data_IF_992873240517
#
_entry.id   IF_992873240517
#
_cell.length_a   1.000
_cell.length_b   1.000
_cell.length_c   1.000
_cell.angle_alpha   90.00
_cell.angle_beta   90.00
_cell.angle_gamma   90.00
#
_symmetry.space_group_name_H-M   'P 1'
#
loop_
_entity.id
_entity.type
_entity.pdbx_description
1 polymer ?
2 non-polymer ?
3 water ?
#
# COMPACT_ATOMS: atom_id res chain seq x y z
N UNK A 1 -7.74 10.64 17.54
CA UNK A 1 -8.19 11.00 18.92
C UNK A 1 -9.40 11.92 18.85
N UNK A 2 -10.00 12.21 19.99
CA UNK A 2 -11.29 12.86 20.02
C UNK A 2 -12.26 12.01 19.20
N UNK A 3 -13.23 11.42 19.90
CA UNK A 3 -14.11 10.44 19.31
C UNK A 3 -14.90 11.02 18.14
N UNK A 4 -15.11 12.33 18.11
CA UNK A 4 -15.99 12.89 17.07
C UNK A 4 -15.29 12.96 15.71
N UNK A 5 -13.98 13.21 15.67
CA UNK A 5 -13.29 13.04 14.39
C UNK A 5 -13.28 11.57 14.00
N UNK A 6 -13.11 10.68 14.99
CA UNK A 6 -13.05 9.26 14.68
C UNK A 6 -14.36 8.79 14.06
N UNK A 7 -15.48 9.17 14.66
CA UNK A 7 -16.76 8.66 14.18
C UNK A 7 -17.07 9.23 12.80
N UNK A 8 -16.71 10.48 12.57
CA UNK A 8 -16.90 11.12 11.26
C UNK A 8 -15.97 10.54 10.21
N UNK A 9 -14.72 10.23 10.57
CA UNK A 9 -13.84 9.55 9.63
C UNK A 9 -14.36 8.14 9.33
N UNK A 10 -14.88 7.47 10.35
CA UNK A 10 -15.49 6.16 10.15
C UNK A 10 -16.66 6.23 9.16
N UNK A 11 -17.58 7.16 9.36
CA UNK A 11 -18.71 7.24 8.43
C UNK A 11 -18.21 7.46 7.01
N UNK A 12 -17.17 8.26 6.84
CA UNK A 12 -16.62 8.47 5.51
C UNK A 12 -16.02 7.19 4.93
N UNK A 13 -15.30 6.43 5.76
CA UNK A 13 -14.69 5.18 5.30
C UNK A 13 -15.76 4.21 4.86
N UNK A 14 -16.77 4.00 5.71
CA UNK A 14 -17.81 3.06 5.37
C UNK A 14 -18.59 3.53 4.14
N UNK A 15 -18.81 4.83 3.98
CA UNK A 15 -19.51 5.26 2.76
C UNK A 15 -18.67 4.97 1.50
N UNK A 16 -17.36 5.21 1.57
CA UNK A 16 -16.49 4.89 0.42
C UNK A 16 -16.42 3.39 0.20
N UNK A 17 -16.38 2.62 1.27
CA UNK A 17 -16.25 1.18 1.14
C UNK A 17 -17.49 0.57 0.48
N UNK A 18 -18.67 1.09 0.81
CA UNK A 18 -19.89 0.55 0.24
C UNK A 18 -19.87 0.75 -1.26
N UNK A 19 -19.41 1.93 -1.71
CA UNK A 19 -19.29 2.15 -3.15
C UNK A 19 -18.34 1.16 -3.79
N UNK A 20 -17.21 0.89 -3.13
CA UNK A 20 -16.28 -0.08 -3.63
C UNK A 20 -16.91 -1.46 -3.69
N UNK A 21 -17.68 -1.83 -2.66
CA UNK A 21 -18.39 -3.12 -2.66
C UNK A 21 -19.37 -3.21 -3.84
N UNK A 22 -20.14 -2.15 -4.10
CA UNK A 22 -21.00 -2.15 -5.28
C UNK A 22 -20.20 -2.36 -6.55
N UNK A 23 -19.06 -1.66 -6.69
CA UNK A 23 -18.30 -1.78 -7.91
C UNK A 23 -17.70 -3.17 -8.04
N UNK A 24 -17.28 -3.75 -6.91
CA UNK A 24 -16.78 -5.11 -6.91
C UNK A 24 -17.88 -6.08 -7.36
N UNK A 25 -19.09 -5.88 -6.88
CA UNK A 25 -20.19 -6.74 -7.30
C UNK A 25 -20.44 -6.65 -8.80
N UNK A 26 -20.27 -5.46 -9.40
CA UNK A 26 -20.48 -5.38 -10.86
C UNK A 26 -19.37 -6.14 -11.60
N UNK A 27 -18.16 -6.09 -11.07
CA UNK A 27 -17.07 -6.83 -11.68
C UNK A 27 -17.29 -8.33 -11.53
N UNK A 28 -17.81 -8.74 -10.37
CA UNK A 28 -18.07 -10.14 -10.08
C UNK A 28 -19.15 -10.66 -11.02
N UNK A 29 -20.24 -9.92 -11.16
CA UNK A 29 -21.28 -10.33 -12.10
C UNK A 29 -20.76 -10.46 -13.52
N UNK A 30 -19.89 -9.51 -13.95
CA UNK A 30 -19.33 -9.54 -15.28
C UNK A 30 -18.41 -10.74 -15.46
N UNK A 31 -17.59 -11.02 -14.44
CA UNK A 31 -16.71 -12.18 -14.51
C UNK A 31 -17.53 -13.46 -14.63
N UNK A 32 -18.59 -13.59 -13.83
CA UNK A 32 -19.40 -14.81 -13.91
C UNK A 32 -19.97 -15.00 -15.31
N UNK A 33 -20.48 -13.90 -15.90
CA UNK A 33 -21.03 -13.94 -17.25
C UNK A 33 -19.99 -14.33 -18.28
N UNK A 34 -18.79 -13.74 -18.20
CA UNK A 34 -17.70 -14.07 -19.10
C UNK A 34 -17.31 -15.54 -18.97
N UNK A 35 -17.27 -16.04 -17.74
CA UNK A 35 -16.95 -17.46 -17.53
C UNK A 35 -17.99 -18.33 -18.19
N UNK A 36 -19.28 -18.05 -17.93
CA UNK A 36 -20.34 -18.87 -18.53
C UNK A 36 -20.27 -18.81 -20.04
N UNK A 37 -19.91 -17.65 -20.59
CA UNK A 37 -19.87 -17.48 -22.03
C UNK A 37 -18.59 -18.03 -22.64
N UNK A 38 -17.62 -18.39 -21.81
CA UNK A 38 -16.36 -18.91 -22.32
C UNK A 38 -15.40 -17.88 -22.84
N UNK A 39 -15.59 -16.61 -22.50
CA UNK A 39 -14.74 -15.54 -23.00
C UNK A 39 -13.60 -15.32 -21.99
N UNK A 40 -12.50 -16.05 -22.17
CA UNK A 40 -11.41 -16.07 -21.20
C UNK A 40 -10.68 -14.74 -21.08
N UNK A 41 -10.47 -14.04 -22.20
CA UNK A 41 -9.80 -12.74 -22.14
C UNK A 41 -10.66 -11.72 -21.41
N UNK A 42 -11.96 -11.71 -21.68
CA UNK A 42 -12.87 -10.86 -20.92
C UNK A 42 -12.83 -11.22 -19.43
N UNK A 43 -12.89 -12.51 -19.13
CA UNK A 43 -12.83 -12.95 -17.76
C UNK A 43 -11.60 -12.41 -17.06
N UNK A 44 -10.46 -12.45 -17.74
CA UNK A 44 -9.20 -11.94 -17.15
C UNK A 44 -9.33 -10.47 -16.76
N UNK A 45 -9.90 -9.66 -17.66
CA UNK A 45 -10.09 -8.24 -17.37
C UNK A 45 -10.98 -8.05 -16.16
N UNK A 46 -12.07 -8.82 -16.07
CA UNK A 46 -13.00 -8.60 -14.98
C UNK A 46 -12.43 -9.08 -13.67
N UNK A 47 -11.69 -10.19 -13.70
CA UNK A 47 -11.02 -10.66 -12.50
C UNK A 47 -10.00 -9.65 -12.02
N UNK A 48 -9.28 -9.04 -12.94
CA UNK A 48 -8.29 -8.06 -12.48
C UNK A 48 -8.96 -6.86 -11.85
N UNK A 49 -10.10 -6.44 -12.41
CA UNK A 49 -10.84 -5.35 -11.79
C UNK A 49 -11.33 -5.80 -10.41
N UNK A 50 -11.88 -7.01 -10.34
CA UNK A 50 -12.38 -7.48 -9.05
C UNK A 50 -11.27 -7.51 -8.02
N UNK A 51 -10.07 -7.93 -8.43
CA UNK A 51 -8.93 -8.04 -7.50
C UNK A 51 -8.55 -6.67 -7.01
N UNK A 52 -8.65 -5.68 -7.89
CA UNK A 52 -8.32 -4.31 -7.50
C UNK A 52 -9.32 -3.80 -6.48
N UNK A 53 -10.62 -4.04 -6.74
CA UNK A 53 -11.61 -3.54 -5.82
C UNK A 53 -11.55 -4.27 -4.51
N UNK A 54 -11.28 -5.56 -4.55
CA UNK A 54 -11.18 -6.31 -3.32
C UNK A 54 -10.04 -5.77 -2.46
N UNK A 55 -8.94 -5.36 -3.11
CA UNK A 55 -7.81 -4.84 -2.35
C UNK A 55 -8.19 -3.58 -1.62
N UNK A 56 -9.03 -2.76 -2.26
CA UNK A 56 -9.50 -1.54 -1.64
C UNK A 56 -10.47 -1.84 -0.51
N UNK A 57 -11.39 -2.80 -0.72
CA UNK A 57 -12.28 -3.20 0.36
C UNK A 57 -11.48 -3.65 1.57
N UNK A 58 -10.47 -4.47 1.34
CA UNK A 58 -9.60 -4.93 2.42
C UNK A 58 -8.95 -3.77 3.14
N UNK A 59 -8.47 -2.78 2.38
CA UNK A 59 -7.85 -1.61 2.99
C UNK A 59 -8.84 -0.83 3.84
N UNK A 60 -10.06 -0.63 3.33
CA UNK A 60 -11.04 0.09 4.11
C UNK A 60 -11.42 -0.68 5.37
N UNK A 61 -11.55 -2.01 5.27
CA UNK A 61 -11.86 -2.79 6.46
C UNK A 61 -10.76 -2.70 7.50
N UNK A 62 -9.50 -2.64 7.04
CA UNK A 62 -8.38 -2.42 7.96
C UNK A 62 -8.53 -1.09 8.66
N UNK A 63 -8.78 -0.04 7.89
CA UNK A 63 -8.93 1.29 8.48
C UNK A 63 -10.08 1.35 9.48
N UNK A 64 -11.18 0.63 9.18
CA UNK A 64 -12.34 0.57 10.05
C UNK A 64 -11.99 -0.03 11.39
N UNK A 65 -11.28 -1.15 11.39
CA UNK A 65 -10.81 -1.74 12.65
C UNK A 65 -9.91 -0.75 13.40
N UNK A 66 -8.98 -0.12 12.68
CA UNK A 66 -8.07 0.79 13.36
C UNK A 66 -8.82 1.94 14.02
N UNK A 67 -9.84 2.49 13.33
CA UNK A 67 -10.59 3.62 13.89
C UNK A 67 -11.39 3.17 15.11
N UNK A 68 -12.06 2.02 15.01
CA UNK A 68 -12.83 1.54 16.15
C UNK A 68 -11.92 1.07 17.30
N UNK A 69 -10.73 0.54 17.00
CA UNK A 69 -9.79 0.24 18.07
C UNK A 69 -9.43 1.52 18.81
N UNK A 70 -9.16 2.59 18.08
CA UNK A 70 -8.88 3.87 18.72
C UNK A 70 -10.08 4.34 19.53
N UNK A 71 -11.28 4.29 18.95
CA UNK A 71 -12.47 4.70 19.68
C UNK A 71 -12.57 3.98 21.03
N UNK A 72 -12.25 2.68 21.04
CA UNK A 72 -12.35 1.88 22.24
C UNK A 72 -11.30 2.28 23.28
N UNK A 73 -10.15 2.76 22.84
CA UNK A 73 -9.17 3.25 23.81
C UNK A 73 -9.69 4.53 24.45
N UNK A 74 -10.36 5.39 23.66
CA UNK A 74 -10.77 6.69 24.15
C UNK A 74 -11.99 6.57 25.05
N UNK A 75 -12.93 5.66 24.70
CA UNK A 75 -14.19 5.45 25.41
C UNK A 75 -14.37 3.95 25.62
N UNK A 76 -13.73 3.39 26.63
CA UNK A 76 -13.81 1.95 26.81
C UNK A 76 -15.14 1.49 27.41
N UNK A 77 -16.09 1.14 26.57
CA UNK A 77 -17.41 0.70 27.01
C UNK A 77 -17.84 -0.51 26.19
N UNK A 78 -18.94 -1.14 26.63
CA UNK A 78 -19.42 -2.36 25.99
C UNK A 78 -19.73 -2.13 24.52
N UNK A 79 -20.39 -1.01 24.22
CA UNK A 79 -20.74 -0.69 22.85
C UNK A 79 -19.49 -0.63 21.99
N UNK A 80 -18.52 0.21 22.38
CA UNK A 80 -17.30 0.32 21.60
C UNK A 80 -16.66 -1.04 21.37
N UNK A 81 -16.64 -1.90 22.38
CA UNK A 81 -16.02 -3.20 22.18
C UNK A 81 -16.85 -4.06 21.25
N UNK A 82 -18.18 -3.95 21.32
CA UNK A 82 -19.03 -4.70 20.39
C UNK A 82 -18.81 -4.24 18.96
N UNK A 83 -18.77 -2.92 18.73
CA UNK A 83 -18.57 -2.40 17.38
C UNK A 83 -17.23 -2.88 16.83
N UNK A 84 -16.21 -2.90 17.68
CA UNK A 84 -14.89 -3.34 17.22
C UNK A 84 -14.91 -4.84 16.92
N UNK A 85 -15.64 -5.62 17.69
CA UNK A 85 -15.62 -7.05 17.40
C UNK A 85 -16.32 -7.34 16.07
N UNK A 86 -17.36 -6.58 15.74
CA UNK A 86 -18.02 -6.76 14.44
C UNK A 86 -17.07 -6.39 13.32
N UNK A 87 -16.37 -5.26 13.47
CA UNK A 87 -15.44 -4.79 12.44
C UNK A 87 -14.29 -5.76 12.26
N UNK A 88 -13.80 -6.35 13.36
CA UNK A 88 -12.76 -7.37 13.25
C UNK A 88 -13.27 -8.58 12.49
N UNK A 89 -14.54 -8.96 12.71
CA UNK A 89 -15.07 -10.09 11.96
C UNK A 89 -15.27 -9.73 10.49
N UNK A 90 -15.79 -8.53 10.24
CA UNK A 90 -15.84 -8.03 8.87
C UNK A 90 -14.48 -8.13 8.18
N UNK A 91 -13.43 -7.66 8.84
CA UNK A 91 -12.09 -7.72 8.25
C UNK A 91 -11.67 -9.16 7.98
N UNK A 92 -11.94 -10.07 8.92
CA UNK A 92 -11.59 -11.48 8.71
C UNK A 92 -12.28 -12.05 7.48
N UNK A 93 -13.55 -11.72 7.33
CA UNK A 93 -14.32 -12.21 6.21
C UNK A 93 -13.81 -11.63 4.90
N UNK A 94 -13.58 -10.32 4.84
CA UNK A 94 -13.13 -9.73 3.60
C UNK A 94 -11.75 -10.26 3.23
N UNK A 95 -10.89 -10.50 4.23
CA UNK A 95 -9.58 -11.06 3.90
C UNK A 95 -9.70 -12.51 3.46
N UNK A 96 -10.70 -13.23 3.96
CA UNK A 96 -10.94 -14.58 3.46
C UNK A 96 -11.44 -14.53 2.03
N UNK A 97 -12.30 -13.57 1.72
CA UNK A 97 -12.69 -13.38 0.33
C UNK A 97 -11.46 -13.07 -0.54
N UNK A 98 -10.55 -12.26 -0.03
CA UNK A 98 -9.38 -11.88 -0.82
C UNK A 98 -8.53 -13.11 -1.14
N UNK A 99 -8.38 -13.99 -0.16
CA UNK A 99 -7.59 -15.19 -0.34
C UNK A 99 -8.25 -16.09 -1.37
N UNK A 100 -9.56 -16.23 -1.27
CA UNK A 100 -10.30 -17.06 -2.20
C UNK A 100 -10.29 -16.50 -3.60
N UNK A 101 -10.42 -15.20 -3.75
CA UNK A 101 -10.29 -14.61 -5.07
C UNK A 101 -8.90 -14.88 -5.64
N UNK A 102 -7.85 -14.72 -4.83
CA UNK A 102 -6.50 -15.04 -5.30
C UNK A 102 -6.45 -16.45 -5.88
N UNK A 103 -7.04 -17.41 -5.18
CA UNK A 103 -7.05 -18.78 -5.70
C UNK A 103 -7.76 -18.83 -7.05
N UNK A 104 -8.88 -18.13 -7.17
CA UNK A 104 -9.65 -18.18 -8.41
C UNK A 104 -8.88 -17.53 -9.54
N UNK A 105 -8.24 -16.39 -9.24
CA UNK A 105 -7.49 -15.67 -10.28
C UNK A 105 -6.33 -16.51 -10.78
N UNK A 106 -5.64 -17.21 -9.88
CA UNK A 106 -4.52 -18.03 -10.27
C UNK A 106 -4.99 -19.19 -11.13
N UNK A 107 -6.13 -19.79 -10.75
CA UNK A 107 -6.65 -20.94 -11.46
C UNK A 107 -7.07 -20.56 -12.86
N UNK A 108 -7.71 -19.40 -13.00
CA UNK A 108 -8.10 -18.94 -14.33
C UNK A 108 -6.86 -18.65 -15.16
N UNK A 109 -5.80 -18.16 -14.52
CA UNK A 109 -4.59 -17.85 -15.27
C UNK A 109 -3.91 -19.12 -15.72
N UNK A 110 -3.94 -20.16 -14.86
CA UNK A 110 -3.40 -21.50 -15.09
C UNK A 110 -4.27 -22.33 -16.04
N UNK A 111 -5.55 -22.00 -16.16
CA UNK A 111 -6.48 -22.81 -16.92
C UNK A 111 -7.00 -24.00 -16.15
N UNK A 112 -7.16 -23.87 -14.84
CA UNK A 112 -7.70 -24.92 -14.01
C UNK A 112 -9.12 -24.53 -13.62
N UNK A 113 -10.10 -24.83 -14.50
CA UNK A 113 -11.41 -24.21 -14.32
C UNK A 113 -12.18 -24.80 -13.15
N UNK A 114 -11.89 -26.04 -12.73
CA UNK A 114 -12.61 -26.56 -11.58
C UNK A 114 -12.17 -25.86 -10.30
N UNK A 115 -10.87 -25.63 -10.13
CA UNK A 115 -10.42 -24.81 -9.01
C UNK A 115 -11.04 -23.43 -9.10
N UNK A 116 -11.09 -22.85 -10.30
CA UNK A 116 -11.61 -21.50 -10.47
C UNK A 116 -13.07 -21.42 -10.02
N UNK A 117 -13.89 -22.33 -10.52
CA UNK A 117 -15.32 -22.24 -10.24
C UNK A 117 -15.59 -22.43 -8.77
N UNK A 118 -14.90 -23.39 -8.13
CA UNK A 118 -15.07 -23.61 -6.71
C UNK A 118 -14.68 -22.37 -5.93
N UNK A 119 -13.46 -21.85 -6.17
CA UNK A 119 -12.98 -20.68 -5.45
C UNK A 119 -13.85 -19.47 -5.76
N UNK A 120 -14.22 -19.26 -7.02
CA UNK A 120 -15.03 -18.09 -7.32
C UNK A 120 -16.37 -18.11 -6.60
N UNK A 121 -17.03 -19.28 -6.54
CA UNK A 121 -18.26 -19.36 -5.77
C UNK A 121 -18.02 -19.13 -4.29
N UNK A 122 -16.91 -19.63 -3.74
CA UNK A 122 -16.61 -19.33 -2.35
C UNK A 122 -16.41 -17.84 -2.16
N UNK A 123 -15.82 -17.18 -3.15
CA UNK A 123 -15.58 -15.74 -3.05
C UNK A 123 -16.90 -14.96 -3.04
N UNK A 124 -17.85 -15.36 -3.89
CA UNK A 124 -19.16 -14.72 -3.89
C UNK A 124 -19.86 -14.88 -2.54
N UNK A 125 -19.83 -16.08 -1.98
CA UNK A 125 -20.48 -16.31 -0.71
C UNK A 125 -19.88 -15.45 0.38
N UNK A 126 -18.54 -15.37 0.42
CA UNK A 126 -17.90 -14.58 1.45
C UNK A 126 -18.25 -13.11 1.32
N UNK A 127 -18.35 -12.61 0.08
CA UNK A 127 -18.81 -11.25 -0.09
C UNK A 127 -20.18 -11.02 0.51
N UNK A 128 -21.08 -12.00 0.37
CA UNK A 128 -22.41 -11.81 0.91
C UNK A 128 -22.38 -11.85 2.43
N UNK A 129 -21.55 -12.72 3.00
CA UNK A 129 -21.32 -12.71 4.44
C UNK A 129 -20.75 -11.39 4.90
N UNK A 130 -19.78 -10.84 4.15
CA UNK A 130 -19.23 -9.54 4.54
C UNK A 130 -20.29 -8.46 4.50
N UNK A 131 -21.20 -8.53 3.53
CA UNK A 131 -22.24 -7.52 3.42
C UNK A 131 -23.15 -7.54 4.63
N UNK A 132 -23.46 -8.72 5.14
CA UNK A 132 -24.26 -8.85 6.35
C UNK A 132 -23.58 -8.16 7.54
N UNK A 133 -22.27 -8.41 7.69
CA UNK A 133 -21.51 -7.80 8.77
C UNK A 133 -21.44 -6.29 8.59
N UNK A 134 -21.25 -5.84 7.35
CA UNK A 134 -21.22 -4.42 7.07
C UNK A 134 -22.49 -3.74 7.56
N UNK A 135 -23.64 -4.32 7.24
CA UNK A 135 -24.91 -3.76 7.68
C UNK A 135 -25.02 -3.77 9.20
N UNK A 136 -24.66 -4.88 9.84
CA UNK A 136 -24.63 -4.96 11.29
C UNK A 136 -23.79 -3.85 11.89
N UNK A 137 -22.60 -3.63 11.32
CA UNK A 137 -21.72 -2.59 11.84
C UNK A 137 -22.37 -1.22 11.68
N UNK A 138 -23.00 -0.96 10.54
CA UNK A 138 -23.66 0.31 10.36
C UNK A 138 -24.73 0.55 11.43
N UNK A 139 -25.48 -0.49 11.78
CA UNK A 139 -26.54 -0.32 12.78
C UNK A 139 -25.94 -0.01 14.15
N UNK A 140 -24.81 -0.63 14.46
CA UNK A 140 -24.15 -0.37 15.74
C UNK A 140 -23.63 1.05 15.79
N UNK A 141 -23.10 1.54 14.67
CA UNK A 141 -22.56 2.89 14.64
C UNK A 141 -23.66 3.91 14.78
N UNK A 142 -24.85 3.62 14.24
CA UNK A 142 -26.00 4.49 14.49
C UNK A 142 -26.18 4.68 15.98
N UNK A 143 -26.08 3.59 16.75
CA UNK A 143 -26.23 3.69 18.19
C UNK A 143 -25.10 4.50 18.82
N UNK A 144 -23.90 4.49 18.21
CA UNK A 144 -22.75 5.16 18.83
C UNK A 144 -22.69 6.65 18.48
N UNK A 145 -23.19 7.05 17.31
CA UNK A 145 -23.19 8.48 16.97
C UNK A 145 -24.31 9.22 17.68
N UNK A 146 -25.37 8.52 18.06
CA UNK A 146 -26.53 9.10 18.72
C UNK A 146 -26.98 10.40 18.02
N UNK A 147 -27.31 10.24 16.74
CA UNK A 147 -27.75 11.34 15.89
C UNK A 147 -26.68 12.43 15.75
N UNK B 1 -0.57 -12.41 -31.77
CA UNK B 1 0.43 -12.60 -30.68
C UNK B 1 1.51 -13.61 -31.08
N UNK B 2 2.57 -13.11 -31.72
CA UNK B 2 3.72 -13.94 -32.06
C UNK B 2 4.48 -14.31 -30.78
N UNK B 3 5.39 -15.28 -30.91
CA UNK B 3 6.19 -15.69 -29.76
C UNK B 3 7.18 -14.60 -29.36
N UNK B 4 7.82 -13.96 -30.34
CA UNK B 4 8.72 -12.85 -30.03
C UNK B 4 7.97 -11.70 -29.36
N UNK B 5 6.73 -11.45 -29.78
CA UNK B 5 5.95 -10.37 -29.17
C UNK B 5 5.64 -10.70 -27.71
N UNK B 6 5.15 -11.91 -27.46
CA UNK B 6 4.83 -12.31 -26.09
C UNK B 6 6.07 -12.21 -25.21
N UNK B 7 7.20 -12.74 -25.69
CA UNK B 7 8.42 -12.71 -24.89
C UNK B 7 8.83 -11.29 -24.57
N UNK B 8 8.61 -10.36 -25.51
CA UNK B 8 8.91 -8.97 -25.24
C UNK B 8 7.98 -8.41 -24.17
N UNK B 9 6.68 -8.71 -24.27
CA UNK B 9 5.76 -8.22 -23.24
C UNK B 9 6.16 -8.76 -21.88
N UNK B 10 6.60 -10.02 -21.83
CA UNK B 10 7.04 -10.60 -20.57
C UNK B 10 8.23 -9.81 -20.01
N UNK B 11 9.22 -9.51 -20.84
CA UNK B 11 10.41 -8.85 -20.31
C UNK B 11 10.04 -7.51 -19.69
N UNK B 12 9.04 -6.84 -20.25
CA UNK B 12 8.59 -5.55 -19.71
C UNK B 12 7.82 -5.72 -18.40
N UNK B 13 7.01 -6.76 -18.29
CA UNK B 13 6.28 -7.03 -17.06
C UNK B 13 7.27 -7.34 -15.93
N UNK B 14 8.24 -8.20 -16.20
CA UNK B 14 9.22 -8.53 -15.18
C UNK B 14 10.10 -7.31 -14.83
N UNK B 15 10.39 -6.42 -15.77
CA UNK B 15 11.11 -5.20 -15.43
C UNK B 15 10.31 -4.37 -14.43
N UNK B 16 9.01 -4.23 -14.68
CA UNK B 16 8.16 -3.46 -13.80
C UNK B 16 7.97 -4.16 -12.47
N UNK B 17 7.89 -5.50 -12.48
CA UNK B 17 7.71 -6.25 -11.26
C UNK B 17 8.94 -6.09 -10.36
N UNK B 18 10.13 -6.04 -10.95
CA UNK B 18 11.33 -5.93 -10.13
C UNK B 18 11.35 -4.60 -9.39
N UNK B 19 10.97 -3.51 -10.06
CA UNK B 19 10.87 -2.21 -9.38
C UNK B 19 9.88 -2.27 -8.22
N UNK B 20 8.72 -2.91 -8.43
CA UNK B 20 7.77 -3.04 -7.36
C UNK B 20 8.35 -3.85 -6.23
N UNK B 21 9.16 -4.87 -6.56
CA UNK B 21 9.79 -5.71 -5.54
C UNK B 21 10.79 -4.89 -4.71
N UNK B 22 11.53 -3.99 -5.37
CA UNK B 22 12.40 -3.10 -4.60
C UNK B 22 11.58 -2.22 -3.66
N UNK B 23 10.38 -1.77 -4.10
CA UNK B 23 9.55 -0.94 -3.23
C UNK B 23 8.99 -1.76 -2.06
N UNK B 24 8.58 -2.98 -2.34
CA UNK B 24 8.10 -3.88 -1.31
C UNK B 24 9.18 -4.14 -0.26
N UNK B 25 10.42 -4.32 -0.68
CA UNK B 25 11.51 -4.59 0.27
C UNK B 25 11.78 -3.36 1.14
N UNK B 26 11.76 -2.16 0.54
CA UNK B 26 11.92 -0.96 1.37
C UNK B 26 10.78 -0.82 2.38
N UNK B 27 9.53 -1.07 1.93
CA UNK B 27 8.41 -1.02 2.86
C UNK B 27 8.54 -2.07 3.95
N UNK B 28 8.99 -3.27 3.58
CA UNK B 28 9.14 -4.34 4.57
C UNK B 28 10.20 -3.99 5.62
N UNK B 29 11.35 -3.52 5.17
CA UNK B 29 12.39 -3.10 6.09
C UNK B 29 11.90 -1.99 7.00
N UNK B 30 11.14 -1.03 6.45
CA UNK B 30 10.65 0.06 7.29
C UNK B 30 9.66 -0.44 8.35
N UNK B 31 8.83 -1.40 7.97
CA UNK B 31 7.89 -1.96 8.93
C UNK B 31 8.65 -2.68 10.05
N UNK B 32 9.65 -3.47 9.69
CA UNK B 32 10.44 -4.16 10.70
C UNK B 32 11.02 -3.19 11.69
N UNK B 33 11.60 -2.09 11.16
CA UNK B 33 12.15 -1.05 12.02
C UNK B 33 11.10 -0.43 12.92
N UNK B 34 9.96 -0.01 12.37
CA UNK B 34 8.92 0.60 13.18
C UNK B 34 8.44 -0.38 14.23
N UNK B 35 8.37 -1.66 13.86
CA UNK B 35 7.99 -2.68 14.81
C UNK B 35 8.99 -2.77 15.94
N UNK B 36 10.28 -2.90 15.63
CA UNK B 36 11.31 -3.02 16.65
C UNK B 36 11.28 -1.83 17.59
N UNK B 37 11.01 -0.64 17.04
CA UNK B 37 11.08 0.60 17.79
C UNK B 37 9.77 0.97 18.46
N UNK B 38 8.74 0.12 18.39
CA UNK B 38 7.48 0.36 19.06
C UNK B 38 6.65 1.49 18.50
N UNK B 39 6.88 1.90 17.24
CA UNK B 39 6.11 2.98 16.62
C UNK B 39 4.89 2.35 15.93
N UNK B 40 3.84 2.11 16.76
CA UNK B 40 2.62 1.41 16.31
C UNK B 40 2.03 2.05 15.07
N UNK B 41 1.82 3.35 15.14
CA UNK B 41 1.10 4.03 14.08
C UNK B 41 1.97 4.14 12.85
N UNK B 42 3.30 4.28 13.03
CA UNK B 42 4.20 4.26 11.88
C UNK B 42 4.16 2.88 11.22
N UNK B 43 4.16 1.82 12.02
CA UNK B 43 4.10 0.47 11.49
C UNK B 43 2.86 0.31 10.65
N UNK B 44 1.73 0.82 11.13
CA UNK B 44 0.49 0.66 10.38
C UNK B 44 0.63 1.22 8.97
N UNK B 45 1.24 2.41 8.82
CA UNK B 45 1.39 3.02 7.50
C UNK B 45 2.30 2.19 6.61
N UNK B 46 3.39 1.68 7.18
CA UNK B 46 4.29 0.85 6.40
C UNK B 46 3.70 -0.49 6.02
N UNK B 47 2.81 -1.04 6.85
CA UNK B 47 2.16 -2.28 6.48
C UNK B 47 1.20 -2.03 5.34
N UNK B 48 0.49 -0.92 5.39
CA UNK B 48 -0.40 -0.57 4.28
C UNK B 48 0.38 -0.39 2.99
N UNK B 49 1.54 0.22 3.06
CA UNK B 49 2.37 0.38 1.88
C UNK B 49 2.84 -0.97 1.36
N UNK B 50 3.34 -1.83 2.26
CA UNK B 50 3.75 -3.16 1.86
C UNK B 50 2.59 -3.91 1.22
N UNK B 51 1.37 -3.72 1.76
CA UNK B 51 0.23 -4.46 1.25
C UNK B 51 -0.11 -4.00 -0.15
N UNK B 52 0.05 -2.70 -0.39
CA UNK B 52 -0.22 -2.17 -1.73
C UNK B 52 0.79 -2.70 -2.74
N UNK B 53 2.08 -2.61 -2.43
CA UNK B 53 3.08 -3.15 -3.31
C UNK B 53 2.91 -4.65 -3.49
N UNK B 54 2.56 -5.36 -2.42
CA UNK B 54 2.38 -6.80 -2.56
C UNK B 54 1.26 -7.09 -3.56
N UNK B 55 0.17 -6.33 -3.50
CA UNK B 55 -0.91 -6.57 -4.45
C UNK B 55 -0.48 -6.27 -5.87
N UNK B 56 0.41 -5.28 -6.05
CA UNK B 56 0.98 -5.00 -7.37
C UNK B 56 1.88 -6.14 -7.84
N UNK B 57 2.71 -6.68 -6.94
CA UNK B 57 3.51 -7.85 -7.31
C UNK B 57 2.63 -9.02 -7.72
N UNK B 58 1.56 -9.28 -6.97
CA UNK B 58 0.66 -10.37 -7.33
C UNK B 58 0.04 -10.14 -8.70
N UNK B 59 -0.36 -8.89 -9.02
CA UNK B 59 -0.93 -8.62 -10.34
C UNK B 59 0.09 -8.87 -11.45
N UNK B 60 1.33 -8.49 -11.24
CA UNK B 60 2.33 -8.75 -12.25
C UNK B 60 2.56 -10.26 -12.38
N UNK B 61 2.50 -10.98 -11.27
CA UNK B 61 2.74 -12.42 -11.30
C UNK B 61 1.61 -13.12 -12.02
N UNK B 62 0.38 -12.62 -11.87
CA UNK B 62 -0.74 -13.15 -12.66
C UNK B 62 -0.53 -12.88 -14.15
N UNK B 63 -0.14 -11.65 -14.49
CA UNK B 63 0.09 -11.30 -15.88
C UNK B 63 1.18 -12.17 -16.49
N UNK B 64 2.22 -12.47 -15.70
CA UNK B 64 3.33 -13.27 -16.16
C UNK B 64 2.85 -14.68 -16.49
N UNK B 65 2.04 -15.27 -15.61
CA UNK B 65 1.47 -16.59 -15.91
C UNK B 65 0.62 -16.50 -17.18
N UNK B 66 -0.25 -15.49 -17.27
CA UNK B 66 -1.09 -15.41 -18.47
C UNK B 66 -0.28 -15.34 -19.76
N UNK B 67 0.81 -14.57 -19.74
CA UNK B 67 1.65 -14.43 -20.93
C UNK B 67 2.33 -15.76 -21.27
N UNK B 68 2.83 -16.47 -20.27
CA UNK B 68 3.50 -17.73 -20.55
C UNK B 68 2.51 -18.80 -20.99
N UNK B 69 1.30 -18.77 -20.43
CA UNK B 69 0.27 -19.70 -20.90
C UNK B 69 -0.06 -19.45 -22.35
N UNK B 70 -0.07 -18.18 -22.74
CA UNK B 70 -0.26 -17.84 -24.14
C UNK B 70 0.93 -18.28 -24.98
N UNK B 71 2.15 -18.15 -24.43
CA UNK B 71 3.34 -18.60 -25.16
C UNK B 71 3.31 -20.10 -25.38
N UNK B 72 2.82 -20.84 -24.39
CA UNK B 72 2.70 -22.28 -24.54
C UNK B 72 1.64 -22.66 -25.57
N UNK B 73 0.67 -21.77 -25.85
CA UNK B 73 -0.27 -22.07 -26.92
C UNK B 73 0.34 -21.82 -28.30
N UNK B 74 1.23 -20.84 -28.42
CA UNK B 74 1.85 -20.60 -29.72
C UNK B 74 2.96 -21.61 -29.99
N UNK B 75 3.50 -22.23 -28.97
CA UNK B 75 4.49 -23.28 -29.11
C UNK B 75 3.85 -24.66 -29.34
N UNK B 76 4.59 -25.59 -30.01
CA UNK B 76 4.31 -27.02 -29.86
C UNK B 76 5.14 -27.63 -28.73
N UNK B 77 5.07 -27.00 -27.55
CA UNK B 77 6.00 -27.17 -26.44
C UNK B 77 7.41 -26.64 -26.73
N UNK B 78 8.06 -26.20 -25.65
CA UNK B 78 9.43 -25.75 -25.65
C UNK B 78 9.88 -25.70 -24.20
N UNK B 79 10.92 -24.89 -23.92
CA UNK B 79 11.18 -24.51 -22.55
C UNK B 79 10.12 -23.54 -22.01
N UNK B 80 9.07 -23.39 -22.83
CA UNK B 80 7.87 -22.67 -22.37
C UNK B 80 7.26 -23.38 -21.19
N UNK B 81 7.08 -24.70 -21.25
CA UNK B 81 6.46 -25.43 -20.16
C UNK B 81 7.18 -25.19 -18.84
N UNK B 82 8.52 -25.18 -18.89
CA UNK B 82 9.29 -25.02 -17.66
C UNK B 82 9.15 -23.61 -17.12
N UNK B 83 9.25 -22.61 -18.01
CA UNK B 83 9.03 -21.24 -17.59
C UNK B 83 7.65 -21.08 -16.96
N UNK B 84 6.64 -21.68 -17.58
CA UNK B 84 5.28 -21.57 -17.06
C UNK B 84 5.18 -22.18 -15.66
N UNK B 85 5.79 -23.36 -15.47
CA UNK B 85 5.78 -24.01 -14.16
C UNK B 85 6.42 -23.11 -13.10
N UNK B 86 7.56 -22.50 -13.43
CA UNK B 86 8.22 -21.59 -12.50
C UNK B 86 7.30 -20.41 -12.20
N UNK B 87 6.70 -19.86 -13.24
CA UNK B 87 5.84 -18.71 -13.03
C UNK B 87 4.64 -19.08 -12.18
N UNK B 88 4.09 -20.27 -12.40
CA UNK B 88 2.95 -20.67 -11.58
C UNK B 88 3.36 -20.81 -10.11
N UNK B 89 4.53 -21.37 -9.87
CA UNK B 89 5.06 -21.44 -8.51
C UNK B 89 5.33 -20.06 -7.94
N UNK B 90 5.85 -19.15 -8.76
CA UNK B 90 6.07 -17.79 -8.29
C UNK B 90 4.74 -17.18 -7.86
N UNK B 91 3.70 -17.38 -8.64
CA UNK B 91 2.42 -16.78 -8.32
C UNK B 91 1.87 -17.35 -7.03
N UNK B 92 1.92 -18.67 -6.90
CA UNK B 92 1.47 -19.32 -5.68
C UNK B 92 2.19 -18.75 -4.46
N UNK B 93 3.52 -18.58 -4.57
CA UNK B 93 4.30 -18.08 -3.45
C UNK B 93 3.93 -16.63 -3.11
N UNK B 94 3.83 -15.76 -4.11
CA UNK B 94 3.52 -14.37 -3.83
C UNK B 94 2.11 -14.24 -3.29
N UNK B 95 1.19 -15.10 -3.74
CA UNK B 95 -0.15 -15.05 -3.17
C UNK B 95 -0.17 -15.55 -1.74
N UNK B 96 0.67 -16.52 -1.43
CA UNK B 96 0.81 -16.92 -0.03
C UNK B 96 1.39 -15.77 0.78
N UNK B 97 2.33 -15.01 0.20
CA UNK B 97 2.83 -13.85 0.90
C UNK B 97 1.73 -12.83 1.11
N UNK B 98 0.85 -12.62 0.12
CA UNK B 98 -0.26 -11.69 0.34
C UNK B 98 -1.16 -12.18 1.48
N UNK B 99 -1.41 -13.48 1.55
CA UNK B 99 -2.33 -14.02 2.53
C UNK B 99 -1.76 -13.87 3.92
N UNK B 100 -0.47 -14.16 4.07
CA UNK B 100 0.16 -14.01 5.38
C UNK B 100 0.28 -12.55 5.77
N UNK B 101 0.58 -11.67 4.83
CA UNK B 101 0.64 -10.25 5.16
C UNK B 101 -0.74 -9.74 5.61
N UNK B 102 -1.80 -10.23 4.98
CA UNK B 102 -3.14 -9.90 5.43
C UNK B 102 -3.31 -10.27 6.90
N UNK B 103 -2.98 -11.50 7.23
CA UNK B 103 -3.04 -11.95 8.62
C UNK B 103 -2.26 -11.00 9.54
N UNK B 104 -1.05 -10.67 9.16
CA UNK B 104 -0.22 -9.75 9.96
C UNK B 104 -0.88 -8.38 10.10
N UNK B 105 -1.40 -7.84 8.99
CA UNK B 105 -2.02 -6.53 9.05
C UNK B 105 -3.23 -6.54 9.98
N UNK B 106 -3.99 -7.64 9.97
CA UNK B 106 -5.17 -7.75 10.82
C UNK B 106 -4.76 -7.89 12.27
N UNK B 107 -3.73 -8.71 12.52
CA UNK B 107 -3.27 -8.91 13.89
C UNK B 107 -2.71 -7.62 14.46
N UNK B 108 -2.03 -6.83 13.63
CA UNK B 108 -1.51 -5.55 14.10
C UNK B 108 -2.65 -4.60 14.45
N UNK B 109 -3.72 -4.60 13.62
CA UNK B 109 -4.85 -3.72 13.87
C UNK B 109 -5.65 -4.20 15.08
N UNK B 110 -5.71 -5.53 15.29
CA UNK B 110 -6.41 -6.12 16.42
C UNK B 110 -5.59 -5.99 17.70
N UNK B 111 -4.33 -5.53 17.60
CA UNK B 111 -3.41 -5.50 18.70
C UNK B 111 -3.11 -6.88 19.25
N UNK B 112 -2.67 -7.82 18.39
CA UNK B 112 -2.31 -9.20 18.78
C UNK B 112 -0.89 -9.48 18.28
N UNK B 113 0.09 -9.22 19.13
CA UNK B 113 1.46 -9.19 18.68
C UNK B 113 2.01 -10.58 18.35
N UNK B 114 1.58 -11.61 19.07
CA UNK B 114 2.08 -12.94 18.75
C UNK B 114 1.64 -13.36 17.37
N UNK B 115 0.36 -13.11 17.03
CA UNK B 115 -0.13 -13.51 15.71
C UNK B 115 0.53 -12.65 14.63
N UNK B 116 0.70 -11.36 14.91
CA UNK B 116 1.39 -10.50 13.96
C UNK B 116 2.78 -11.01 13.67
N UNK B 117 3.56 -11.31 14.70
CA UNK B 117 4.95 -11.65 14.47
C UNK B 117 5.08 -12.94 13.66
N UNK B 118 4.24 -13.94 13.96
CA UNK B 118 4.31 -15.22 13.27
C UNK B 118 3.98 -15.02 11.79
N UNK B 119 2.92 -14.27 11.52
CA UNK B 119 2.52 -14.06 10.13
C UNK B 119 3.52 -13.17 9.41
N UNK B 120 4.00 -12.12 10.07
CA UNK B 120 4.96 -11.22 9.42
C UNK B 120 6.24 -11.98 9.07
N UNK B 121 6.73 -12.82 9.98
CA UNK B 121 7.90 -13.61 9.68
C UNK B 121 7.67 -14.59 8.54
N UNK B 122 6.44 -15.16 8.42
CA UNK B 122 6.13 -15.99 7.28
C UNK B 122 6.16 -15.19 5.98
N UNK B 123 5.59 -14.00 6.02
CA UNK B 123 5.59 -13.09 4.87
C UNK B 123 7.01 -12.85 4.39
N UNK B 124 7.91 -12.55 5.30
CA UNK B 124 9.30 -12.24 4.93
C UNK B 124 9.93 -13.45 4.26
N UNK B 125 9.70 -14.64 4.81
CA UNK B 125 10.31 -15.84 4.28
C UNK B 125 9.75 -16.18 2.91
N UNK B 126 8.45 -15.99 2.73
CA UNK B 126 7.86 -16.21 1.40
C UNK B 126 8.41 -15.22 0.38
N UNK B 127 8.69 -13.98 0.81
CA UNK B 127 9.35 -13.03 -0.07
C UNK B 127 10.71 -13.50 -0.55
N UNK B 128 11.48 -14.15 0.33
CA UNK B 128 12.77 -14.69 -0.08
C UNK B 128 12.60 -15.85 -1.06
N UNK B 129 11.60 -16.71 -0.84
CA UNK B 129 11.33 -17.79 -1.78
C UNK B 129 10.89 -17.22 -3.13
N UNK B 130 10.09 -16.14 -3.10
CA UNK B 130 9.64 -15.52 -4.34
C UNK B 130 10.80 -14.93 -5.11
N UNK B 131 11.77 -14.33 -4.40
CA UNK B 131 12.92 -13.72 -5.05
C UNK B 131 13.73 -14.78 -5.81
N UNK B 132 13.93 -15.94 -5.19
CA UNK B 132 14.60 -17.05 -5.84
C UNK B 132 13.88 -17.46 -7.10
N UNK B 133 12.55 -17.56 -7.03
CA UNK B 133 11.80 -18.00 -8.21
C UNK B 133 11.82 -16.93 -9.29
N UNK B 134 11.77 -15.66 -8.90
CA UNK B 134 11.83 -14.59 -9.88
C UNK B 134 13.14 -14.62 -10.65
N UNK B 135 14.26 -14.85 -9.93
CA UNK B 135 15.57 -14.94 -10.60
C UNK B 135 15.62 -16.18 -11.49
N UNK B 136 15.09 -17.29 -11.01
CA UNK B 136 15.08 -18.48 -11.83
C UNK B 136 14.28 -18.24 -13.09
N UNK B 137 13.13 -17.58 -12.97
CA UNK B 137 12.30 -17.32 -14.14
C UNK B 137 13.01 -16.45 -15.15
N UNK B 138 13.66 -15.38 -14.68
CA UNK B 138 14.42 -14.52 -15.60
C UNK B 138 15.46 -15.32 -16.35
N UNK B 139 16.16 -16.23 -15.66
CA UNK B 139 17.20 -17.05 -16.30
C UNK B 139 16.59 -17.96 -17.37
N UNK B 140 15.47 -18.60 -17.03
CA UNK B 140 14.77 -19.42 -18.02
C UNK B 140 14.36 -18.60 -19.23
N UNK B 141 13.83 -17.40 -19.02
CA UNK B 141 13.33 -16.63 -20.16
C UNK B 141 14.47 -16.19 -21.07
N UNK B 142 15.63 -15.86 -20.48
CA UNK B 142 16.76 -15.46 -21.30
C UNK B 142 17.10 -16.52 -22.34
N UNK B 143 16.91 -17.79 -22.01
CA UNK B 143 17.21 -18.87 -22.95
C UNK B 143 16.14 -19.04 -24.01
N UNK B 144 14.95 -18.49 -23.79
CA UNK B 144 13.89 -18.51 -24.79
C UNK B 144 13.96 -17.34 -25.74
N UNK B 145 14.71 -16.28 -25.41
CA UNK B 145 14.57 -15.02 -26.12
C UNK B 145 15.32 -15.00 -27.44
N UNK B 146 16.39 -15.78 -27.61
CA UNK B 146 17.11 -15.89 -28.89
C UNK B 146 17.87 -14.60 -29.21
N UNK B 147 17.77 -13.58 -28.37
CA UNK B 147 18.19 -12.20 -28.69
C UNK B 147 17.29 -11.68 -29.82
N UNK C 1 -12.02 30.39 3.50
CA UNK C 1 -13.48 30.51 3.75
C UNK C 1 -13.93 29.72 4.97
N UNK C 2 -14.38 30.44 5.99
CA UNK C 2 -14.80 29.83 7.25
C UNK C 2 -13.61 29.10 7.88
N UNK C 3 -13.23 29.56 9.07
CA UNK C 3 -12.04 29.04 9.72
C UNK C 3 -12.11 27.54 9.94
N UNK C 4 -13.31 26.95 9.98
CA UNK C 4 -13.40 25.53 10.28
C UNK C 4 -13.12 24.67 9.05
N UNK C 5 -13.55 25.08 7.86
CA UNK C 5 -13.16 24.30 6.69
C UNK C 5 -11.65 24.40 6.44
N UNK C 6 -11.06 25.57 6.68
CA UNK C 6 -9.61 25.70 6.48
C UNK C 6 -8.87 24.80 7.46
N UNK C 7 -9.29 24.79 8.72
CA UNK C 7 -8.65 23.93 9.72
C UNK C 7 -8.75 22.46 9.35
N UNK C 8 -9.93 22.02 8.89
CA UNK C 8 -10.11 20.61 8.55
C UNK C 8 -9.32 20.24 7.30
N UNK C 9 -9.15 21.18 6.38
CA UNK C 9 -8.25 20.96 5.26
C UNK C 9 -6.80 20.85 5.72
N UNK C 10 -6.38 21.73 6.64
CA UNK C 10 -5.05 21.65 7.21
C UNK C 10 -4.82 20.34 7.96
N UNK C 11 -5.87 19.83 8.60
CA UNK C 11 -5.80 18.53 9.25
C UNK C 11 -5.54 17.44 8.22
N UNK C 12 -6.31 17.44 7.14
CA UNK C 12 -6.12 16.45 6.09
C UNK C 12 -4.72 16.52 5.48
N UNK C 13 -4.26 17.74 5.18
CA UNK C 13 -2.94 17.90 4.55
C UNK C 13 -1.85 17.32 5.45
N UNK C 14 -1.82 17.70 6.73
CA UNK C 14 -0.71 17.26 7.58
C UNK C 14 -0.77 15.77 7.87
N UNK C 15 -1.97 15.18 7.92
CA UNK C 15 -2.07 13.74 8.02
C UNK C 15 -1.51 13.06 6.76
N UNK C 16 -1.85 13.57 5.57
CA UNK C 16 -1.31 13.01 4.33
C UNK C 16 0.19 13.21 4.27
N UNK C 17 0.66 14.36 4.73
CA UNK C 17 2.10 14.64 4.67
C UNK C 17 2.89 13.76 5.63
N UNK C 18 2.32 13.42 6.78
CA UNK C 18 3.05 12.54 7.68
C UNK C 18 3.27 11.18 7.03
N UNK C 19 2.27 10.67 6.30
CA UNK C 19 2.44 9.42 5.59
C UNK C 19 3.54 9.54 4.55
N UNK C 20 3.54 10.64 3.82
CA UNK C 20 4.54 10.85 2.81
C UNK C 20 5.92 10.95 3.44
N UNK C 21 6.03 11.60 4.60
CA UNK C 21 7.30 11.68 5.32
C UNK C 21 7.76 10.29 5.76
N UNK C 22 6.83 9.43 6.20
CA UNK C 22 7.20 8.04 6.44
C UNK C 22 7.72 7.37 5.17
N UNK C 23 7.07 7.60 4.02
CA UNK C 23 7.49 6.97 2.79
C UNK C 23 8.87 7.45 2.40
N UNK C 24 9.12 8.75 2.59
CA UNK C 24 10.44 9.31 2.34
C UNK C 24 11.49 8.65 3.24
N UNK C 25 11.17 8.45 4.52
CA UNK C 25 12.14 7.83 5.43
C UNK C 25 12.45 6.40 4.98
N UNK C 26 11.45 5.68 4.49
CA UNK C 26 11.71 4.30 4.07
C UNK C 26 12.59 4.25 2.82
N UNK C 27 12.32 5.14 1.84
CA UNK C 27 13.15 5.22 0.65
C UNK C 27 14.55 5.65 1.01
N UNK C 28 14.68 6.59 1.96
CA UNK C 28 16.01 7.06 2.38
C UNK C 28 16.80 5.94 3.02
N UNK C 29 16.17 5.24 3.97
CA UNK C 29 16.79 4.05 4.55
C UNK C 29 17.23 3.07 3.47
N UNK C 30 16.37 2.84 2.47
CA UNK C 30 16.68 1.85 1.45
C UNK C 30 17.85 2.28 0.57
N UNK C 31 17.90 3.57 0.24
CA UNK C 31 19.04 4.11 -0.50
C UNK C 31 20.33 3.97 0.30
N UNK C 32 20.28 4.28 1.59
CA UNK C 32 21.45 4.14 2.46
C UNK C 32 21.96 2.71 2.42
N UNK C 33 21.05 1.74 2.53
CA UNK C 33 21.42 0.34 2.54
C UNK C 33 22.03 -0.08 1.21
N UNK C 34 21.40 0.30 0.09
CA UNK C 34 21.92 -0.02 -1.22
C UNK C 34 23.30 0.62 -1.45
N UNK C 35 23.48 1.86 -0.99
CA UNK C 35 24.77 2.56 -1.05
C UNK C 35 25.85 1.79 -0.28
N UNK C 36 25.54 1.40 0.95
CA UNK C 36 26.51 0.68 1.78
C UNK C 36 26.85 -0.68 1.18
N UNK C 37 25.86 -1.38 0.66
CA UNK C 37 26.04 -2.70 0.04
C UNK C 37 26.55 -2.62 -1.40
N UNK C 38 26.69 -1.43 -1.99
CA UNK C 38 27.29 -1.32 -3.30
C UNK C 38 26.42 -1.82 -4.42
N UNK C 39 25.10 -1.68 -4.28
CA UNK C 39 24.16 -2.10 -5.31
C UNK C 39 23.68 -0.83 -5.99
N UNK C 40 24.39 -0.46 -7.06
CA UNK C 40 24.21 0.87 -7.64
C UNK C 40 22.92 1.02 -8.40
N UNK C 41 22.41 -0.06 -8.96
CA UNK C 41 21.12 0.06 -9.63
C UNK C 41 19.99 0.16 -8.59
N UNK C 42 20.05 -0.62 -7.51
CA UNK C 42 19.08 -0.45 -6.44
C UNK C 42 19.14 0.97 -5.89
N UNK C 43 20.35 1.50 -5.70
CA UNK C 43 20.51 2.83 -5.16
C UNK C 43 19.84 3.85 -6.07
N UNK C 44 20.04 3.72 -7.37
CA UNK C 44 19.49 4.70 -8.30
C UNK C 44 17.96 4.69 -8.23
N UNK C 45 17.37 3.49 -8.14
CA UNK C 45 15.92 3.41 -7.99
C UNK C 45 15.43 4.06 -6.71
N UNK C 46 16.13 3.81 -5.58
CA UNK C 46 15.69 4.34 -4.31
C UNK C 46 15.90 5.83 -4.21
N UNK C 47 16.95 6.36 -4.87
CA UNK C 47 17.08 7.81 -4.89
C UNK C 47 15.93 8.42 -5.69
N UNK C 48 15.55 7.79 -6.80
CA UNK C 48 14.42 8.31 -7.59
C UNK C 48 13.14 8.26 -6.76
N UNK C 49 12.93 7.16 -6.02
CA UNK C 49 11.76 7.05 -5.18
C UNK C 49 11.78 8.11 -4.07
N UNK C 50 12.94 8.30 -3.43
CA UNK C 50 13.09 9.34 -2.44
C UNK C 50 12.75 10.72 -3.01
N UNK C 51 13.26 11.01 -4.21
CA UNK C 51 13.02 12.33 -4.77
C UNK C 51 11.52 12.53 -4.99
N UNK C 52 10.81 11.46 -5.35
CA UNK C 52 9.38 11.62 -5.58
C UNK C 52 8.65 11.95 -4.29
N UNK C 53 8.97 11.23 -3.20
CA UNK C 53 8.33 11.52 -1.94
C UNK C 53 8.75 12.88 -1.42
N UNK C 54 10.02 13.22 -1.65
CA UNK C 54 10.49 14.52 -1.18
C UNK C 54 9.71 15.64 -1.84
N UNK C 55 9.47 15.52 -3.14
CA UNK C 55 8.75 16.55 -3.86
C UNK C 55 7.29 16.57 -3.44
N UNK C 56 6.73 15.42 -3.07
CA UNK C 56 5.38 15.41 -2.49
C UNK C 56 5.35 16.11 -1.13
N UNK C 57 6.36 15.87 -0.28
CA UNK C 57 6.49 16.62 0.95
C UNK C 57 6.55 18.10 0.66
N UNK C 58 7.36 18.47 -0.33
CA UNK C 58 7.50 19.88 -0.67
C UNK C 58 6.13 20.47 -0.98
N UNK C 59 5.31 19.74 -1.74
CA UNK C 59 4.01 20.27 -2.16
C UNK C 59 3.06 20.40 -0.98
N UNK C 60 3.08 19.45 -0.06
CA UNK C 60 2.25 19.57 1.14
C UNK C 60 2.67 20.76 1.99
N UNK C 61 3.98 21.03 2.05
CA UNK C 61 4.45 22.20 2.78
C UNK C 61 4.00 23.49 2.11
N UNK C 62 4.01 23.53 0.78
CA UNK C 62 3.44 24.66 0.04
C UNK C 62 1.98 24.87 0.42
N UNK C 63 1.18 23.79 0.37
CA UNK C 63 -0.25 23.86 0.63
C UNK C 63 -0.52 24.28 2.05
N UNK C 64 0.35 23.87 2.99
CA UNK C 64 0.18 24.24 4.39
C UNK C 64 0.42 25.73 4.60
N UNK C 65 1.46 26.28 3.96
CA UNK C 65 1.73 27.72 4.03
C UNK C 65 0.53 28.50 3.49
N UNK C 66 0.07 28.12 2.30
CA UNK C 66 -1.10 28.80 1.72
C UNK C 66 -2.30 28.72 2.68
N UNK C 67 -2.54 27.54 3.27
CA UNK C 67 -3.76 27.39 4.06
C UNK C 67 -3.68 28.19 5.36
N UNK C 68 -2.51 28.21 5.98
CA UNK C 68 -2.39 28.96 7.22
C UNK C 68 -2.56 30.44 6.96
N UNK C 69 -2.02 30.93 5.83
CA UNK C 69 -2.21 32.34 5.51
C UNK C 69 -3.70 32.65 5.33
N UNK C 70 -4.43 31.73 4.71
CA UNK C 70 -5.87 31.89 4.54
C UNK C 70 -6.56 31.94 5.89
N UNK C 71 -6.11 31.11 6.82
CA UNK C 71 -6.72 31.09 8.15
C UNK C 71 -6.47 32.40 8.87
N UNK C 72 -5.23 32.89 8.81
CA UNK C 72 -4.85 34.17 9.41
C UNK C 72 -5.74 35.32 8.96
N UNK C 73 -6.41 35.17 7.81
CA UNK C 73 -7.23 36.25 7.26
C UNK C 73 -8.65 36.28 7.83
N UNK C 74 -9.24 35.11 8.08
CA UNK C 74 -10.61 35.00 8.53
C UNK C 74 -10.71 34.55 9.97
N UNK C 75 -9.59 34.21 10.60
CA UNK C 75 -9.55 33.89 12.03
C UNK C 75 -8.20 34.32 12.59
N UNK C 76 -7.96 35.63 12.65
CA UNK C 76 -6.65 36.10 13.14
C UNK C 76 -6.37 35.56 14.53
N UNK C 77 -5.19 34.98 14.71
CA UNK C 77 -4.93 34.17 15.88
C UNK C 77 -3.42 34.04 16.04
N UNK C 78 -2.91 34.37 17.21
CA UNK C 78 -1.46 34.35 17.34
C UNK C 78 -0.90 32.94 17.20
N UNK C 79 -1.74 31.92 17.32
CA UNK C 79 -1.29 30.56 17.08
C UNK C 79 -1.21 30.28 15.58
N UNK C 80 -2.16 30.83 14.81
CA UNK C 80 -2.11 30.71 13.35
C UNK C 80 -0.86 31.36 12.79
N UNK C 81 -0.48 32.52 13.31
CA UNK C 81 0.75 33.12 12.83
C UNK C 81 1.97 32.32 13.28
N UNK C 82 1.91 31.70 14.46
CA UNK C 82 3.01 30.84 14.88
C UNK C 82 3.15 29.66 13.95
N UNK C 83 2.04 28.97 13.67
CA UNK C 83 2.05 27.86 12.73
C UNK C 83 2.60 28.28 11.37
N UNK C 84 2.24 29.48 10.89
CA UNK C 84 2.66 29.88 9.55
C UNK C 84 4.17 30.04 9.48
N UNK C 85 4.78 30.63 10.52
CA UNK C 85 6.21 30.84 10.48
C UNK C 85 6.96 29.52 10.58
N UNK C 86 6.43 28.56 11.36
CA UNK C 86 7.00 27.21 11.36
C UNK C 86 6.82 26.56 10.00
N UNK C 87 5.61 26.66 9.43
CA UNK C 87 5.37 26.08 8.10
C UNK C 87 6.32 26.64 7.05
N UNK C 88 6.65 27.93 7.14
CA UNK C 88 7.54 28.54 6.16
C UNK C 88 8.99 28.11 6.36
N UNK C 89 9.42 27.87 7.61
CA UNK C 89 10.73 27.27 7.84
C UNK C 89 10.78 25.85 7.29
N UNK C 90 9.72 25.10 7.53
CA UNK C 90 9.62 23.75 6.99
C UNK C 90 9.78 23.75 5.47
N UNK C 91 9.03 24.63 4.79
CA UNK C 91 9.11 24.71 3.34
C UNK C 91 10.54 24.97 2.88
N UNK C 92 11.21 25.94 3.50
CA UNK C 92 12.57 26.27 3.10
C UNK C 92 13.49 25.07 3.31
N UNK C 93 13.24 24.31 4.38
CA UNK C 93 14.10 23.17 4.72
C UNK C 93 13.87 22.03 3.75
N UNK C 94 12.61 21.67 3.48
CA UNK C 94 12.38 20.55 2.57
C UNK C 94 12.81 20.89 1.15
N UNK C 95 12.70 22.15 0.74
CA UNK C 95 13.26 22.54 -0.55
C UNK C 95 14.75 22.34 -0.58
N UNK C 96 15.41 22.72 0.52
CA UNK C 96 16.85 22.56 0.59
C UNK C 96 17.21 21.10 0.50
N UNK C 97 16.40 20.25 1.15
CA UNK C 97 16.60 18.81 1.05
C UNK C 97 16.46 18.35 -0.39
N UNK C 98 15.45 18.81 -1.10
CA UNK C 98 15.30 18.46 -2.50
C UNK C 98 16.54 18.87 -3.31
N UNK C 99 17.08 20.05 -3.04
CA UNK C 99 18.28 20.48 -3.76
C UNK C 99 19.44 19.53 -3.53
N UNK C 100 19.67 19.16 -2.27
CA UNK C 100 20.81 18.29 -1.99
C UNK C 100 20.57 16.89 -2.52
N UNK C 101 19.33 16.41 -2.49
CA UNK C 101 19.03 15.14 -3.13
C UNK C 101 19.29 15.17 -4.62
N UNK C 102 18.92 16.27 -5.30
CA UNK C 102 19.24 16.44 -6.70
C UNK C 102 20.73 16.34 -6.93
N UNK C 103 21.50 17.03 -6.08
CA UNK C 103 22.96 16.94 -6.20
C UNK C 103 23.43 15.50 -6.07
N UNK C 104 22.85 14.76 -5.13
CA UNK C 104 23.17 13.33 -4.97
C UNK C 104 22.76 12.49 -6.18
N UNK C 105 21.53 12.66 -6.66
CA UNK C 105 21.10 11.97 -7.87
C UNK C 105 22.09 12.18 -8.99
N UNK C 106 22.47 13.45 -9.23
CA UNK C 106 23.42 13.80 -10.26
C UNK C 106 24.79 13.17 -9.97
N UNK C 107 25.23 13.20 -8.71
CA UNK C 107 26.51 12.60 -8.35
C UNK C 107 26.50 11.11 -8.60
N UNK C 108 25.37 10.44 -8.31
CA UNK C 108 25.29 9.01 -8.56
C UNK C 108 25.29 8.73 -10.04
N UNK C 109 24.57 9.55 -10.80
CA UNK C 109 24.52 9.43 -12.24
C UNK C 109 25.89 9.63 -12.85
N UNK C 110 26.70 10.50 -12.25
CA UNK C 110 28.04 10.73 -12.76
C UNK C 110 29.04 9.73 -12.18
N UNK C 111 28.64 8.96 -11.18
CA UNK C 111 29.57 8.07 -10.52
C UNK C 111 30.64 8.85 -9.82
N UNK C 112 30.23 9.77 -8.94
CA UNK C 112 31.15 10.69 -8.26
C UNK C 112 30.90 10.56 -6.75
N UNK C 113 31.60 9.61 -6.11
CA UNK C 113 31.24 9.24 -4.75
C UNK C 113 31.51 10.37 -3.76
N UNK C 114 32.50 11.21 -4.05
CA UNK C 114 32.86 12.23 -3.05
C UNK C 114 31.79 13.33 -3.04
N UNK C 115 31.29 13.75 -4.20
CA UNK C 115 30.15 14.66 -4.22
C UNK C 115 28.90 13.99 -3.67
N UNK C 116 28.69 12.74 -4.06
CA UNK C 116 27.50 12.02 -3.64
C UNK C 116 27.43 11.96 -2.12
N UNK C 117 28.56 11.61 -1.47
CA UNK C 117 28.52 11.34 -0.04
C UNK C 117 28.24 12.61 0.74
N UNK C 118 28.79 13.74 0.28
CA UNK C 118 28.49 14.99 0.94
C UNK C 118 27.02 15.36 0.75
N UNK C 119 26.54 15.26 -0.48
CA UNK C 119 25.15 15.63 -0.75
C UNK C 119 24.20 14.74 0.02
N UNK C 120 24.41 13.43 -0.05
CA UNK C 120 23.51 12.52 0.66
C UNK C 120 23.49 12.77 2.16
N UNK C 121 24.65 13.03 2.74
CA UNK C 121 24.67 13.24 4.19
C UNK C 121 23.90 14.51 4.54
N UNK C 122 24.06 15.56 3.72
CA UNK C 122 23.33 16.80 3.95
C UNK C 122 21.84 16.57 3.82
N UNK C 123 21.46 15.74 2.86
CA UNK C 123 20.05 15.44 2.62
C UNK C 123 19.45 14.77 3.83
N UNK C 124 20.13 13.75 4.35
CA UNK C 124 19.63 13.06 5.52
C UNK C 124 19.47 14.05 6.68
N UNK C 125 20.46 14.91 6.86
CA UNK C 125 20.43 15.85 7.97
C UNK C 125 19.25 16.82 7.83
N UNK C 126 19.07 17.36 6.63
CA UNK C 126 17.93 18.24 6.38
C UNK C 126 16.61 17.53 6.63
N UNK C 127 16.52 16.26 6.25
CA UNK C 127 15.31 15.51 6.52
C UNK C 127 15.01 15.44 8.00
N UNK C 128 16.05 15.41 8.82
CA UNK C 128 15.87 15.38 10.27
C UNK C 128 15.43 16.75 10.78
N UNK C 129 16.10 17.82 10.32
CA UNK C 129 15.62 19.17 10.63
C UNK C 129 14.15 19.31 10.27
N UNK C 130 13.78 18.80 9.09
CA UNK C 130 12.39 18.90 8.66
C UNK C 130 11.46 18.11 9.58
N UNK C 131 11.85 16.89 9.96
CA UNK C 131 11.03 16.09 10.87
C UNK C 131 10.74 16.86 12.17
N UNK C 132 11.76 17.53 12.71
CA UNK C 132 11.58 18.29 13.94
C UNK C 132 10.60 19.43 13.73
N UNK C 133 10.80 20.22 12.66
CA UNK C 133 9.86 21.28 12.36
C UNK C 133 8.46 20.74 12.18
N UNK C 134 8.32 19.60 11.52
CA UNK C 134 6.99 19.04 11.33
C UNK C 134 6.35 18.68 12.66
N UNK C 135 7.14 18.16 13.60
CA UNK C 135 6.61 17.90 14.93
C UNK C 135 6.08 19.19 15.56
N UNK C 136 6.92 20.22 15.60
CA UNK C 136 6.51 21.52 16.12
C UNK C 136 5.23 22.01 15.43
N UNK C 137 5.19 21.92 14.11
CA UNK C 137 3.99 22.32 13.38
C UNK C 137 2.77 21.53 13.85
N UNK C 138 2.93 20.21 14.01
CA UNK C 138 1.81 19.38 14.46
C UNK C 138 1.30 19.87 15.81
N UNK C 139 2.21 20.12 16.75
CA UNK C 139 1.77 20.58 18.07
C UNK C 139 1.02 21.89 17.93
N UNK C 140 1.53 22.80 17.11
CA UNK C 140 0.88 24.09 16.98
C UNK C 140 -0.52 23.93 16.38
N UNK C 141 -0.68 23.06 15.39
CA UNK C 141 -2.02 22.84 14.85
C UNK C 141 -2.93 22.23 15.91
N UNK C 142 -2.39 21.35 16.74
CA UNK C 142 -3.16 20.80 17.85
C UNK C 142 -3.61 21.90 18.79
N UNK C 143 -2.74 22.87 19.07
CA UNK C 143 -3.18 24.02 19.84
C UNK C 143 -4.33 24.75 19.15
N UNK C 144 -4.13 25.15 17.88
CA UNK C 144 -5.16 25.89 17.16
C UNK C 144 -6.48 25.13 17.17
N UNK C 145 -6.44 23.83 16.88
CA UNK C 145 -7.64 23.01 16.85
C UNK C 145 -8.48 23.20 18.11
N UNK C 146 -7.86 23.63 19.21
CA UNK C 146 -8.54 24.03 20.44
C UNK C 146 -9.71 23.07 20.74
N UNK C 147 -9.33 21.79 20.87
CA UNK C 147 -10.29 20.69 21.01
C UNK C 147 -11.48 20.85 20.06
#
# INVERSE_FOLDING_TARGET
SDAQEILSRLNSVLEAAWKTILNLASATDAAEKAYKEGREEDLATYLDQAASYQSQVDQYAVETVRLLAELKKVFPDEEADRALQIAEKLLKTVQEASKTLDTAVAAAANGDEETFAKAFNQFVSLGNQADTLFTQLQRTLTNLNKK
SDAQEILSRLNSVLEAAWKTILNLASATDAAEKAYKEGREEDLATYLDQAASYQSQVDQYAVETVRLLAELKKVFPDEEADRALQIAEKLLKTVQEASKTLDTAVAAAANGDEETFAKAFNQFVSLGNQADTLFTQLQRTLTNLNKK
SDAQEILSRLNSVLEAAWKTILNLASATDAAEKAYKEGREEDLATYLDQAASYQSQVDQYAVETVRLLAELKKVFPDEEADRALQIAEKLLKTVQEASKTLDTAVAAAANGDEETFAKAFNQFVSLGNQADTLFTQLQRTLTNLNKK
#
